data_IF_705478386160
#
_entry.id   IF_705478386160
#
_cell.length_a   1.000
_cell.length_b   1.000
_cell.length_c   1.000
_cell.angle_alpha   90.00
_cell.angle_beta   90.00
_cell.angle_gamma   90.00
#
_symmetry.space_group_name_H-M   'P 1'
#
loop_
_entity.id
_entity.type
_entity.pdbx_description
1 polymer ?
#
# COMPACT_ATOMS: atom_id res chain seq x y z
N UNK A 1 60.28 8.44 26.85
CA UNK A 1 58.25 8.24 27.84
C UNK A 1 57.26 8.86 26.62
N UNK A 2 57.04 10.16 26.10
CA UNK A 2 55.67 10.39 26.19
C UNK A 2 55.63 9.86 24.16
N UNK A 3 56.49 9.35 23.60
CA UNK A 3 56.25 8.87 22.46
C UNK A 3 56.28 6.79 23.04
N UNK A 4 56.31 6.62 23.94
CA UNK A 4 55.54 5.18 23.99
C UNK A 4 54.77 4.61 24.68
N UNK A 5 53.77 6.11 25.57
CA UNK A 5 52.55 6.16 25.74
C UNK A 5 52.10 6.37 24.58
N UNK A 6 51.83 7.21 23.76
CA UNK A 6 51.38 6.84 22.93
C UNK A 6 51.09 5.84 21.69
N UNK A 7 52.19 4.80 21.39
CA UNK A 7 52.12 4.16 21.28
C UNK A 7 51.25 2.64 21.69
N UNK A 8 51.53 2.61 23.30
CA UNK A 8 50.44 2.15 24.37
C UNK A 8 49.08 2.30 23.86
N UNK A 9 48.75 3.73 24.07
CA UNK A 9 47.49 4.02 23.66
C UNK A 9 46.98 3.78 22.64
N UNK A 10 47.48 3.79 21.50
CA UNK A 10 46.84 3.67 19.91
C UNK A 10 46.56 1.63 19.81
N UNK A 11 47.40 1.03 20.45
CA UNK A 11 47.63 -0.01 20.68
C UNK A 11 45.83 -0.73 21.69
N UNK A 12 46.25 -0.11 22.34
CA UNK A 12 44.79 0.04 23.19
C UNK A 12 43.20 0.40 22.30
N UNK A 13 43.28 1.69 21.36
CA UNK A 13 42.68 1.80 20.99
C UNK A 13 41.92 0.86 19.75
N UNK A 14 43.05 -0.09 19.35
CA UNK A 14 42.14 -0.96 18.41
C UNK A 14 41.96 -2.57 19.11
N UNK A 15 41.98 -2.56 20.13
CA UNK A 15 41.45 -3.82 20.99
C UNK A 15 39.79 -3.56 20.76
N UNK A 16 39.40 -2.71 20.66
CA UNK A 16 37.68 -2.05 20.69
C UNK A 16 36.88 -2.11 19.17
N UNK A 17 37.67 -2.39 18.04
CA UNK A 17 36.79 -2.63 17.33
C UNK A 17 36.10 -3.80 16.93
N UNK A 18 34.93 -3.80 17.64
CA UNK A 18 33.87 -5.06 17.37
C UNK A 18 33.23 -4.69 16.04
N UNK A 19 33.54 -5.47 15.03
CA UNK A 19 32.62 -5.74 13.96
C UNK A 19 30.93 -6.06 13.86
N UNK A 20 30.36 -5.56 13.98
CA UNK A 20 29.25 -6.34 13.78
C UNK A 20 28.63 -7.61 12.70
N UNK A 21 28.52 -8.58 13.35
CA UNK A 21 28.49 -10.44 12.73
C UNK A 21 26.86 -10.17 12.18
N UNK A 22 27.00 -10.45 10.43
CA UNK A 22 25.80 -10.95 9.94
C UNK A 22 25.28 -12.09 10.48
N UNK A 23 24.01 -12.50 10.85
CA UNK A 23 23.49 -13.71 11.06
C UNK A 23 22.48 -13.70 9.63
N UNK A 24 22.15 -14.77 9.40
CA UNK A 24 21.32 -15.64 8.78
C UNK A 24 19.85 -15.02 9.28
N UNK A 25 19.45 -15.49 10.25
CA UNK A 25 18.04 -15.33 10.50
C UNK A 25 17.91 -13.42 10.23
N UNK A 26 19.10 -12.53 10.51
CA UNK A 26 18.68 -11.31 10.36
C UNK A 26 18.61 -10.74 8.49
N UNK A 27 19.30 -11.73 7.88
CA UNK A 27 18.98 -11.59 6.35
C UNK A 27 17.49 -12.44 5.88
N UNK A 28 17.13 -13.56 6.77
CA UNK A 28 15.62 -14.26 6.17
C UNK A 28 14.41 -13.17 6.67
N UNK A 29 14.50 -12.53 8.19
CA UNK A 29 13.77 -11.87 8.64
C UNK A 29 13.42 -10.23 8.02
N UNK A 30 14.25 -9.87 6.71
CA UNK A 30 14.58 -9.07 6.17
C UNK A 30 14.61 -7.59 7.24
N UNK A 31 15.52 -8.25 8.09
CA UNK A 31 16.19 -6.94 9.51
C UNK A 31 17.06 -5.83 8.54
N UNK A 32 17.60 -5.94 7.28
CA UNK A 32 17.91 -4.90 6.37
C UNK A 32 17.15 -4.48 5.32
N UNK A 33 15.94 -5.11 5.01
CA UNK A 33 15.46 -4.61 4.12
C UNK A 33 14.62 -2.86 4.02
N UNK A 34 15.10 -2.01 2.99
CA UNK A 34 14.61 -1.14 2.58
C UNK A 34 13.35 -0.95 2.85
N UNK A 35 13.18 0.57 3.54
CA UNK A 35 11.45 0.41 3.95
C UNK A 35 11.11 1.20 2.24
N UNK A 36 10.16 0.36 1.91
CA UNK A 36 9.72 1.13 0.67
C UNK A 36 8.43 2.31 1.14
N UNK A 37 8.44 2.64 0.07
CA UNK A 37 6.92 3.71 -0.32
C UNK A 37 5.95 2.95 -0.87
N UNK A 38 4.53 3.25 0.04
CA UNK A 38 3.42 2.69 -0.57
C UNK A 38 3.03 2.92 -1.92
N UNK A 39 2.08 2.02 -2.22
CA UNK A 39 1.92 2.35 -4.24
C UNK A 39 0.83 3.58 -3.85
N UNK A 40 1.05 4.92 -4.51
CA UNK A 40 -0.09 6.00 -4.77
C UNK A 40 -0.63 6.23 -6.04
N UNK A 41 -1.59 6.39 -6.20
CA UNK A 41 -2.69 6.73 -7.21
C UNK A 41 -2.84 8.48 -7.32
N UNK A 42 -2.16 8.66 -8.38
CA UNK A 42 -2.12 9.70 -9.13
C UNK A 42 -3.61 10.72 -9.21
N UNK A 43 -4.12 11.92 -8.60
CA UNK A 43 -5.53 12.58 -9.15
C UNK A 43 -5.47 12.68 -10.41
N UNK A 44 -6.84 12.51 -11.29
CA UNK A 44 -7.62 13.23 -12.75
C UNK A 44 -6.59 14.94 -12.32
N UNK A 45 -6.38 15.30 -11.46
CA UNK A 45 -5.90 16.77 -11.74
C UNK A 45 -4.44 17.14 -11.89
N UNK A 46 -3.75 16.11 -11.25
CA UNK A 46 -2.50 15.84 -11.09
C UNK A 46 -1.73 16.74 -9.91
N UNK A 47 -2.44 16.98 -9.09
CA UNK A 47 -2.17 17.86 -7.63
C UNK A 47 -2.46 17.09 -6.78
N UNK A 48 -3.02 15.83 -6.24
CA UNK A 48 -3.11 14.80 -5.59
C UNK A 48 -3.27 13.33 -5.95
N UNK A 49 -2.91 13.18 -4.75
CA UNK A 49 -2.86 11.59 -4.95
C UNK A 49 -3.86 10.70 -3.55
N UNK A 50 -4.33 9.55 -4.28
CA UNK A 50 -4.68 8.44 -3.28
C UNK A 50 -3.78 7.44 -2.65
N UNK A 51 -4.13 7.17 -1.69
CA UNK A 51 -3.48 5.90 -0.32
C UNK A 51 -3.79 5.29 0.66
N UNK A 52 -3.93 3.93 0.64
CA UNK A 52 -4.05 3.48 1.77
C UNK A 52 -3.35 3.90 3.01
N UNK A 53 -4.31 3.75 4.33
CA UNK A 53 -3.57 4.17 5.23
C UNK A 53 -3.16 2.64 5.74
N UNK A 54 -2.46 2.53 6.86
CA UNK A 54 -1.27 1.64 7.28
C UNK A 54 -1.92 0.09 7.74
N UNK A 55 -3.08 0.46 7.83
CA UNK A 55 -4.23 -0.84 7.95
C UNK A 55 -5.18 -1.17 7.02
N UNK A 56 -4.56 -0.99 5.86
CA UNK A 56 -5.96 -0.62 4.69
C UNK A 56 -7.23 -1.06 5.15
N UNK A 57 -7.76 0.17 6.04
CA UNK A 57 -9.01 0.32 6.24
C UNK A 57 -9.60 1.52 5.80
N UNK A 58 -8.50 2.61 5.22
CA UNK A 58 -9.27 3.89 4.68
C UNK A 58 -8.18 3.99 3.51
N UNK A 59 -9.07 4.86 2.32
CA UNK A 59 -8.37 5.40 1.29
C UNK A 59 -8.27 6.99 1.41
N UNK A 60 -7.25 7.96 1.42
CA UNK A 60 -7.32 9.19 1.59
C UNK A 60 -6.55 9.83 0.40
N UNK A 61 -6.92 10.98 0.37
CA UNK A 61 -6.59 11.75 -0.94
C UNK A 61 -5.72 12.83 0.34
N UNK A 62 -4.35 12.52 -0.38
CA UNK A 62 -3.00 13.60 0.17
C UNK A 62 -2.75 14.81 -1.14
N UNK A 63 -2.59 15.88 -0.89
CA UNK A 63 -1.94 16.73 -1.42
C UNK A 63 -0.59 16.58 -2.24
N UNK A 64 -0.06 16.74 -3.13
CA UNK A 64 1.32 16.68 -4.00
C UNK A 64 2.52 17.57 -2.82
N UNK A 65 1.77 18.87 -2.92
CA UNK A 65 2.27 20.54 -2.61
C UNK A 65 2.85 20.32 -1.17
N UNK A 66 1.70 19.78 0.05
CA UNK A 66 1.79 19.83 1.34
C UNK A 66 1.94 18.64 2.01
N UNK A 67 1.60 17.15 1.13
CA UNK A 67 1.94 16.05 1.76
C UNK A 67 0.55 15.57 2.85
N UNK A 68 -0.17 16.58 2.97
CA UNK A 68 -1.40 17.25 3.69
C UNK A 68 -2.38 16.20 3.69
N UNK A 69 -3.50 15.09 4.59
CA UNK A 69 -4.32 14.54 4.22
C UNK A 69 -5.38 15.83 3.68
N UNK A 70 -6.15 15.55 2.63
CA UNK A 70 -7.41 16.72 2.52
C UNK A 70 -8.74 15.83 2.58
N UNK A 71 -8.52 14.61 2.36
CA UNK A 71 -10.09 13.60 2.48
C UNK A 71 -9.91 12.22 2.58
N UNK A 72 -11.04 11.83 3.74
CA UNK A 72 -10.92 10.43 3.48
C UNK A 72 -12.06 9.88 2.27
N UNK A 73 -11.67 9.26 1.61
CA UNK A 73 -12.72 9.23 0.41
C UNK A 73 -13.62 7.78 0.30
N UNK A 74 -12.52 6.82 1.25
CA UNK A 74 -13.23 5.62 1.75
C UNK A 74 -12.70 5.39 3.09
N UNK A 75 -13.70 4.71 3.77
CA UNK A 75 -13.46 4.04 4.72
C UNK A 75 -14.05 2.84 5.53
N UNK A 76 -13.79 1.74 5.35
CA UNK A 76 -14.19 0.17 5.84
C UNK A 76 -15.54 0.39 7.10
N UNK A 77 -15.29 1.63 8.26
CA UNK A 77 -16.63 1.39 9.22
C UNK A 77 -17.49 2.17 9.01
N UNK A 78 -17.16 3.22 7.53
CA UNK A 78 -18.56 4.07 7.79
C UNK A 78 -19.43 3.55 6.17
N UNK A 79 -18.43 2.86 5.04
CA UNK A 79 -19.38 2.52 4.35
C UNK A 79 -20.45 1.82 4.35
N UNK A 80 -21.87 2.10 3.73
CA UNK A 80 -23.23 1.36 3.70
C UNK A 80 -23.47 0.19 2.57
N UNK A 81 -23.86 -0.67 3.60
CA UNK A 81 -25.03 -2.01 2.61
C UNK A 81 -23.99 -3.35 3.20
N UNK A 82 -22.73 -3.06 2.85
CA UNK A 82 -21.63 -4.64 2.92
C UNK A 82 -20.33 -3.82 4.09
N UNK A 83 -20.22 -4.70 5.10
CA UNK A 83 -19.18 -4.29 5.71
C UNK A 83 -18.15 -5.60 5.74
N UNK A 84 -16.77 -4.61 5.08
CA UNK A 84 -15.43 -5.55 4.86
C UNK A 84 -14.90 -5.45 6.14
N UNK A 85 -13.44 -6.22 6.51
CA UNK A 85 -12.78 -5.85 7.43
C UNK A 85 -11.11 -4.74 7.07
N UNK A 86 -11.06 -5.18 6.36
CA UNK A 86 -9.95 -4.48 5.21
C UNK A 86 -9.97 -5.09 4.02
N UNK A 87 -9.17 -3.90 2.93
CA UNK A 87 -8.80 -4.37 1.91
C UNK A 87 -7.22 -4.77 1.51
N UNK A 88 -6.84 -5.60 0.59
CA UNK A 88 -5.44 -5.67 -0.42
C UNK A 88 -5.34 -4.65 -1.23
N UNK A 89 -6.14 -3.98 -2.25
CA UNK A 89 -5.34 -3.01 -2.65
C UNK A 89 -6.69 -2.42 -3.57
N UNK A 90 -6.50 -1.43 -4.19
CA UNK A 90 -7.80 -0.30 -5.11
C UNK A 90 -7.94 -0.32 -6.31
N UNK A 91 -8.52 0.04 -7.16
CA UNK A 91 -8.68 0.88 -8.01
C UNK A 91 -9.59 1.88 -8.47
N UNK A 92 -9.43 3.54 -8.74
CA UNK A 92 -9.80 4.53 -8.73
C UNK A 92 -10.70 4.34 -9.65
N UNK A 93 -11.90 5.00 -10.50
CA UNK A 93 -12.12 5.44 -11.75
C UNK A 93 -11.28 6.63 -12.28
N UNK A 94 -11.50 6.78 -13.39
CA UNK A 94 -10.95 8.00 -14.14
C UNK A 94 -11.76 9.37 -13.43
N UNK A 95 -13.07 9.36 -13.70
CA UNK A 95 -14.12 10.34 -13.20
C UNK A 95 -13.88 10.29 -11.54
N UNK A 96 -13.08 9.42 -10.84
CA UNK A 96 -12.94 10.14 -9.45
C UNK A 96 -14.13 9.63 -7.78
N UNK A 97 -15.36 9.14 -9.48
CA UNK A 97 -16.66 8.91 -8.44
C UNK A 97 -16.80 7.67 -7.70
N UNK A 98 -16.15 7.05 -8.52
CA UNK A 98 -16.38 5.53 -8.07
C UNK A 98 -14.81 4.91 -7.69
N UNK A 99 -14.67 3.61 -7.04
CA UNK A 99 -14.12 2.97 -6.43
C UNK A 99 -13.94 1.55 -6.86
N UNK A 100 -13.07 0.74 -6.61
CA UNK A 100 -12.66 -0.84 -6.47
C UNK A 100 -11.97 -1.14 -5.36
N UNK A 101 -12.36 -1.94 -4.13
CA UNK A 101 -11.62 -2.50 -3.69
C UNK A 101 -11.47 -4.22 -3.81
N UNK A 102 -10.47 -4.60 -3.12
CA UNK A 102 -10.67 -6.22 -3.45
C UNK A 102 -9.98 -6.63 -2.26
N UNK A 103 -10.52 -8.15 -1.95
CA UNK A 103 -10.18 -9.18 -0.70
C UNK A 103 -10.00 -10.13 -1.23
N UNK A 104 -9.03 -10.91 -0.20
CA UNK A 104 -8.79 -12.78 -0.61
C UNK A 104 -8.31 -12.78 -1.96
N UNK A 105 -7.29 -12.29 -2.37
CA UNK A 105 -6.53 -11.97 -3.77
C UNK A 105 -5.66 -13.58 -3.52
N UNK A 106 -5.86 -14.24 -4.74
CA UNK A 106 -4.75 -15.71 -4.70
C UNK A 106 -3.72 -15.32 -6.13
N UNK A 107 -3.04 -15.26 -5.99
CA UNK A 107 -1.47 -15.06 -6.80
C UNK A 107 -1.85 -16.34 -8.06
N UNK A 108 -1.50 -15.92 -9.46
CA UNK A 108 -1.27 -16.95 -10.25
C UNK A 108 0.01 -17.50 -10.57
N UNK A 109 0.17 -16.19 -11.27
CA UNK A 109 1.38 -15.99 -11.51
C UNK A 109 2.37 -14.50 -10.91
N UNK A 110 3.42 -13.81 -11.12
CA UNK A 110 4.00 -12.86 -10.78
C UNK A 110 3.23 -11.33 -10.63
N UNK A 111 2.50 -11.59 -11.55
CA UNK A 111 1.60 -9.99 -11.62
C UNK A 111 0.02 -10.55 -11.40
N UNK A 112 -0.23 -11.87 -12.01
CA UNK A 112 -1.58 -12.30 -11.96
C UNK A 112 -2.27 -12.90 -11.18
N UNK A 113 -3.78 -12.41 -10.60
CA UNK A 113 -3.86 -12.91 -9.66
C UNK A 113 -5.78 -12.76 -9.61
N UNK A 114 -6.34 -13.48 -8.94
CA UNK A 114 -7.98 -13.58 -8.83
C UNK A 114 -8.23 -12.76 -7.27
N UNK A 115 -9.68 -12.36 -7.15
CA UNK A 115 -9.77 -11.87 -6.13
C UNK A 115 -11.33 -11.50 -6.05
N UNK A 116 -12.31 -11.11 -4.66
CA UNK A 116 -13.15 -10.79 -4.92
C UNK A 116 -13.54 -9.60 -4.74
N UNK A 117 -13.92 -8.62 -5.90
CA UNK A 117 -14.16 -7.19 -5.74
C UNK A 117 -15.45 -6.41 -4.96
N UNK A 118 -15.67 -5.36 -4.64
CA UNK A 118 -15.98 -4.59 -4.46
C UNK A 118 -16.37 -3.51 -4.66
N UNK A 119 -17.42 -2.97 -5.12
CA UNK A 119 -17.38 -1.70 -6.53
C UNK A 119 -18.35 -0.33 -4.99
N UNK A 120 -17.64 0.58 -4.80
CA UNK A 120 -17.95 1.68 -3.63
C UNK A 120 -18.46 2.98 -4.93
N UNK A 121 -19.41 3.53 -4.32
CA UNK A 121 -19.64 4.80 -4.77
C UNK A 121 -19.77 5.48 -3.87
N UNK A 122 -19.03 6.69 -4.14
CA UNK A 122 -18.37 7.86 -3.38
C UNK A 122 -19.12 8.31 -2.88
N UNK A 123 -19.96 9.64 -4.02
CA UNK A 123 -21.16 10.04 -3.66
C UNK A 123 -22.10 9.20 -2.85
N UNK A 124 -22.68 8.40 -3.23
CA UNK A 124 -23.36 7.63 -2.03
C UNK A 124 -22.87 6.97 -0.78
N UNK A 125 -21.63 6.86 -0.32
CA UNK A 125 -21.10 6.22 0.35
C UNK A 125 -21.97 4.66 0.62
N UNK A 126 -21.85 4.35 -0.95
CA UNK A 126 -22.45 2.78 -0.83
C UNK A 126 -21.41 1.37 -1.55
N UNK A 127 -21.04 0.60 -0.53
CA UNK A 127 -20.76 -0.41 -1.29
C UNK A 127 -21.11 -1.87 -1.79
N UNK A 128 -21.03 -2.41 -2.62
CA UNK A 128 -21.65 -4.00 -3.21
C UNK A 128 -20.62 -4.61 -3.83
N UNK A 129 -20.71 -5.99 -3.88
CA UNK A 129 -19.98 -7.02 -4.31
C UNK A 129 -20.40 -6.61 -5.91
N UNK A 130 -18.59 -6.61 -6.94
CA UNK A 130 -18.94 -6.25 -7.98
C UNK A 130 -19.98 -7.38 -8.99
N UNK A 131 -20.16 -8.66 -8.81
CA UNK A 131 -20.79 -9.28 -9.07
C UNK A 131 -21.38 -10.12 -8.12
N UNK A 132 -22.61 -10.58 -8.61
CA UNK A 132 -23.00 -11.83 -7.83
C UNK A 132 -22.76 -12.92 -8.32
N UNK A 133 -22.03 -13.23 -8.90
CA UNK A 133 -21.28 -14.70 -9.21
C UNK A 133 -20.45 -15.15 -8.36
N UNK A 134 -20.16 -16.37 -7.74
CA UNK A 134 -19.36 -16.83 -6.69
C UNK A 134 -17.94 -16.86 -7.04
N UNK A 135 -17.34 -16.84 -8.31
CA UNK A 135 -16.24 -17.18 -8.67
C UNK A 135 -15.57 -15.70 -8.55
N UNK A 136 -14.33 -15.37 -8.98
CA UNK A 136 -13.20 -14.89 -8.16
C UNK A 136 -13.41 -14.26 -9.27
N UNK A 137 -12.89 -12.82 -9.84
CA UNK A 137 -12.56 -11.47 -10.96
C UNK A 137 -11.11 -11.47 -11.45
N UNK A 138 -10.63 -11.22 -11.97
CA UNK A 138 -9.03 -10.87 -12.30
C UNK A 138 -9.46 -9.70 -13.64
N UNK A 139 -8.28 -8.91 -13.56
CA UNK A 139 -8.26 -7.60 -14.18
C UNK A 139 -9.17 -6.69 -14.29
N UNK A 140 -9.40 -5.97 -13.66
CA UNK A 140 -10.96 -5.28 -13.49
C UNK A 140 -10.27 -4.20 -14.35
N UNK A 141 -11.16 -2.80 -15.00
CA UNK A 141 -11.01 -1.95 -15.81
C UNK A 141 -12.01 -1.29 -15.98
N UNK A 142 -11.64 0.21 -15.63
CA UNK A 142 -12.67 0.89 -15.73
C UNK A 142 -12.82 1.36 -17.50
N UNK A 143 -14.20 1.83 -17.77
CA UNK A 143 -14.00 2.23 -19.13
C UNK A 143 -13.09 3.97 -18.55
N UNK A 144 -12.64 4.29 -19.94
CA UNK A 144 -12.49 5.91 -19.77
C UNK A 144 -13.52 6.73 -19.28
N UNK A 145 -14.81 6.74 -19.61
CA UNK A 145 -15.88 7.36 -19.29
C UNK A 145 -15.85 7.15 -17.63
N UNK A 146 -15.29 6.12 -16.95
CA UNK A 146 -15.69 5.53 -15.63
C UNK A 146 -16.57 4.87 -15.34
N UNK A 147 -18.34 5.06 -16.51
CA UNK A 147 -19.25 3.97 -15.86
C UNK A 147 -19.23 2.64 -16.47
N UNK A 148 -18.56 2.31 -17.03
CA UNK A 148 -18.01 0.52 -17.50
C UNK A 148 -16.84 0.20 -16.72
N UNK A 149 -17.36 -1.22 -16.21
CA UNK A 149 -16.33 -2.32 -15.61
C UNK A 149 -16.02 -3.03 -16.76
N UNK A 150 -14.76 -3.61 -17.18
CA UNK A 150 -14.69 -4.92 -17.46
C UNK A 150 -13.68 -5.72 -16.63
N UNK A 151 -14.15 -7.37 -16.64
CA UNK A 151 -13.32 -8.04 -15.55
C UNK A 151 -13.33 -9.29 -16.13
N UNK A 152 -12.47 -10.25 -16.06
CA UNK A 152 -12.38 -11.40 -16.74
C UNK A 152 -12.81 -12.79 -15.55
#
# INVERSE_FOLDING_TARGET
MKKSFLLIFSLFLSAFVFCQSINLKDITEGKYSARGVRPVVSSADGEYYFQSDPQNTKIIKYSYKTGEAVQTVFDVKTARDITISSFQGFLMSPDENRLLVYTNSEPIYRRSFKADYYYFDIRRNLIRKLTANKSKQMSPVFSTAGRMLASV
#
